data_IF_907396804718
#
_entry.id   IF_907396804718
#
_cell.length_a   1.000
_cell.length_b   1.000
_cell.length_c   1.000
_cell.angle_alpha   90.00
_cell.angle_beta   90.00
_cell.angle_gamma   90.00
#
_symmetry.space_group_name_H-M   'P 1'
#
loop_
_entity.id
_entity.type
_entity.pdbx_description
1 polymer ?
#
# COMPACT_ATOMS: atom_id res chain seq x y z
N UNK A 1 -54.87 16.29 31.47
CA UNK A 1 -54.50 16.31 30.27
C UNK A 1 -53.22 17.24 30.82
N UNK A 2 -52.02 16.07 31.11
CA UNK A 2 -50.50 16.35 30.59
C UNK A 2 -49.94 16.88 29.06
N UNK A 3 -49.54 17.70 29.16
CA UNK A 3 -48.93 18.43 27.62
C UNK A 3 -47.61 17.83 27.28
N UNK A 4 -47.71 17.68 25.95
CA UNK A 4 -46.23 17.14 25.17
C UNK A 4 -45.39 18.12 25.32
N UNK A 5 -44.05 17.72 25.26
CA UNK A 5 -42.78 18.33 25.76
C UNK A 5 -41.39 17.59 25.36
N UNK A 6 -41.11 16.83 24.28
CA UNK A 6 -40.07 15.81 24.30
C UNK A 6 -38.98 16.86 23.67
N UNK A 7 -37.80 17.26 24.29
CA UNK A 7 -36.64 18.46 23.86
C UNK A 7 -35.74 17.41 22.99
N UNK A 8 -34.64 18.23 21.69
CA UNK A 8 -34.31 17.64 20.54
C UNK A 8 -33.09 17.26 20.91
N UNK A 9 -32.59 16.02 20.09
CA UNK A 9 -31.92 15.37 19.85
C UNK A 9 -30.67 16.21 19.88
N UNK A 10 -30.01 16.42 21.10
CA UNK A 10 -28.19 16.55 21.27
C UNK A 10 -27.91 15.89 21.28
N UNK A 11 -26.70 15.52 20.33
CA UNK A 11 -25.06 15.41 20.36
C UNK A 11 -24.84 14.57 21.34
N UNK A 12 -24.23 13.00 20.61
CA UNK A 12 -23.67 12.29 21.59
C UNK A 12 -22.24 12.34 21.89
N UNK A 13 -21.72 13.22 22.92
CA UNK A 13 -20.36 13.65 23.66
C UNK A 13 -20.22 12.53 24.72
N UNK A 14 -18.99 11.47 23.93
CA UNK A 14 -18.67 11.07 25.37
C UNK A 14 -19.54 9.75 26.28
N UNK A 15 -19.15 8.97 26.09
CA UNK A 15 -19.39 7.76 26.62
C UNK A 15 -18.24 7.02 27.66
N UNK A 16 -18.34 8.10 28.80
CA UNK A 16 -17.71 7.86 30.08
C UNK A 16 -18.66 6.73 30.52
N UNK A 17 -18.66 5.58 30.47
CA UNK A 17 -20.48 4.81 31.20
C UNK A 17 -19.88 3.94 32.13
N UNK A 18 -19.91 4.84 33.35
CA UNK A 18 -19.81 4.33 34.82
C UNK A 18 -21.50 3.95 35.14
N UNK A 19 -21.68 2.99 35.00
CA UNK A 19 -22.45 2.37 36.48
C UNK A 19 -23.12 0.91 36.00
N UNK A 20 -22.39 -0.01 36.46
CA UNK A 20 -22.65 -1.44 35.88
C UNK A 20 -23.11 -2.24 37.38
N UNK A 21 -24.34 -1.37 37.51
CA UNK A 21 -25.00 -2.66 38.46
C UNK A 21 -26.49 -3.20 37.85
N UNK A 22 -26.56 -4.28 37.30
CA UNK A 22 -27.38 -5.41 37.70
C UNK A 22 -27.07 -6.89 37.44
N UNK A 23 -27.41 -7.87 37.95
CA UNK A 23 -27.20 -9.40 37.83
C UNK A 23 -27.51 -10.16 36.90
N UNK A 24 -26.73 -10.90 36.40
CA UNK A 24 -26.55 -12.24 35.78
C UNK A 24 -27.96 -13.21 34.94
N UNK A 25 -27.88 -12.66 33.89
CA UNK A 25 -27.93 -13.96 33.29
C UNK A 25 -27.42 -14.46 32.14
N UNK A 26 -26.87 -15.84 32.43
CA UNK A 26 -25.92 -16.36 31.24
C UNK A 26 -26.28 -16.69 29.63
N UNK A 27 -26.05 -15.84 29.19
CA UNK A 27 -25.68 -15.96 27.71
C UNK A 27 -24.28 -15.47 27.71
N UNK A 28 -23.34 -16.60 27.89
CA UNK A 28 -22.26 -16.83 27.54
C UNK A 28 -21.35 -15.87 26.46
N UNK A 29 -21.91 -14.46 26.08
CA UNK A 29 -21.10 -13.96 25.03
C UNK A 29 -19.62 -14.64 24.94
N UNK A 30 -18.88 -15.31 23.75
CA UNK A 30 -17.53 -15.32 23.80
C UNK A 30 -16.88 -13.96 24.03
N UNK A 31 -16.08 -14.14 24.72
CA UNK A 31 -15.26 -12.55 24.88
C UNK A 31 -14.83 -12.33 23.36
N UNK A 32 -15.29 -11.34 23.05
CA UNK A 32 -14.73 -10.43 22.15
C UNK A 32 -13.57 -9.86 22.41
N UNK A 33 -12.83 -10.77 22.07
CA UNK A 33 -10.95 -10.37 22.40
C UNK A 33 -11.54 -9.37 21.19
N UNK A 34 -10.88 -8.28 22.50
CA UNK A 34 -10.65 -7.42 22.17
C UNK A 34 -9.36 -7.46 20.75
N UNK A 35 -8.87 -8.03 19.55
CA UNK A 35 -8.74 -8.42 18.94
C UNK A 35 -7.45 -7.27 18.88
N UNK A 36 -6.04 -7.44 19.01
CA UNK A 36 -5.69 -5.82 18.78
C UNK A 36 -5.41 -5.37 17.02
N UNK A 37 -5.98 -4.26 17.51
CA UNK A 37 -6.20 -3.60 16.29
C UNK A 37 -4.92 -4.19 15.26
N UNK A 38 -5.42 -4.73 14.42
CA UNK A 38 -4.31 -5.79 13.22
C UNK A 38 -3.54 -4.42 12.81
N UNK A 39 -2.08 -4.78 13.05
CA UNK A 39 -1.57 -3.96 11.82
C UNK A 39 -1.10 -3.72 10.95
N UNK A 40 -0.73 -2.64 10.22
CA UNK A 40 -0.79 -2.52 8.89
C UNK A 40 0.31 -3.28 8.17
N UNK A 41 1.83 -4.05 8.55
CA UNK A 41 1.94 -5.34 8.49
C UNK A 41 1.24 -6.59 8.90
N UNK A 42 1.02 -6.80 9.88
CA UNK A 42 0.53 -8.36 9.59
C UNK A 42 -0.86 -8.25 8.58
N UNK A 43 -1.14 -7.07 7.94
CA UNK A 43 -2.86 -7.36 7.46
C UNK A 43 -1.98 -7.63 5.87
N UNK A 44 -0.88 -7.11 5.42
CA UNK A 44 0.10 -7.61 4.53
C UNK A 44 0.35 -8.97 4.38
N UNK A 45 1.09 -9.72 5.08
CA UNK A 45 1.85 -10.49 5.53
C UNK A 45 0.24 -11.69 5.08
N UNK A 46 -0.59 -11.47 6.28
CA UNK A 46 -1.95 -12.20 5.81
C UNK A 46 -2.44 -12.06 4.28
N UNK A 47 -2.44 -11.18 3.66
CA UNK A 47 -2.72 -11.08 2.12
C UNK A 47 -1.85 -11.88 1.54
N UNK A 48 -0.56 -11.82 1.71
CA UNK A 48 0.30 -12.15 0.49
C UNK A 48 0.58 -13.93 0.86
N UNK A 49 0.36 -14.31 2.39
CA UNK A 49 0.29 -15.67 2.70
C UNK A 49 -1.06 -16.59 2.11
N UNK A 50 -2.42 -15.73 2.10
CA UNK A 50 -3.75 -16.10 1.32
C UNK A 50 -3.05 -16.13 -0.16
N UNK A 51 -2.71 -15.44 -0.75
CA UNK A 51 -2.20 -15.70 -2.12
C UNK A 51 -1.08 -16.97 -2.60
N UNK A 52 -0.71 -17.58 -1.63
CA UNK A 52 0.37 -18.20 -1.49
C UNK A 52 1.79 -18.04 -1.95
N UNK A 53 2.04 -16.79 -2.15
CA UNK A 53 3.02 -16.58 -2.69
C UNK A 53 4.62 -16.28 -1.74
N UNK A 54 5.87 -16.12 -2.39
CA UNK A 54 6.79 -15.56 -1.55
C UNK A 54 7.30 -14.13 -1.29
N UNK A 55 8.32 -14.12 -0.60
CA UNK A 55 8.28 -12.78 -0.47
C UNK A 55 9.77 -12.52 -1.77
N UNK A 56 10.03 -13.14 -2.26
CA UNK A 56 11.38 -13.27 -3.15
C UNK A 56 9.88 -13.72 -4.76
N UNK A 57 8.93 -13.95 -4.97
CA UNK A 57 8.27 -13.62 -5.93
C UNK A 57 7.87 -12.40 -5.95
N UNK A 58 6.98 -12.08 -4.63
CA UNK A 58 6.66 -10.38 -4.51
C UNK A 58 7.56 -9.31 -5.09
N UNK A 59 8.76 -9.89 -4.45
CA UNK A 59 9.82 -8.58 -4.56
C UNK A 59 10.17 -8.18 -6.18
N UNK A 60 9.77 -9.33 -7.10
CA UNK A 60 10.29 -10.12 -8.41
C UNK A 60 9.35 -9.02 -9.47
N UNK A 61 7.72 -8.91 -8.69
CA UNK A 61 6.60 -8.24 -9.14
C UNK A 61 6.91 -6.62 -9.20
N UNK A 62 6.91 -6.42 -7.90
CA UNK A 62 6.79 -5.45 -7.48
C UNK A 62 7.54 -4.73 -7.70
N UNK A 63 9.42 -4.90 -8.15
CA UNK A 63 10.57 -4.14 -7.78
C UNK A 63 11.24 -3.75 -6.61
N UNK A 64 10.33 -3.64 -5.18
CA UNK A 64 10.72 -3.74 -4.43
C UNK A 64 11.78 -4.77 -3.45
N UNK A 65 12.98 -4.40 -3.17
CA UNK A 65 13.71 -5.06 -2.37
C UNK A 65 13.20 -6.41 -1.28
N UNK A 66 13.48 -7.95 -1.53
CA UNK A 66 12.56 -8.33 -0.56
C UNK A 66 13.19 -8.39 1.17
N UNK A 67 14.22 -7.24 1.67
CA UNK A 67 14.31 -6.70 2.68
C UNK A 67 13.39 -5.87 3.52
N UNK A 68 13.15 -4.80 2.35
CA UNK A 68 11.99 -3.96 2.89
C UNK A 68 10.37 -4.21 2.60
N UNK A 69 10.31 -5.11 1.83
CA UNK A 69 8.84 -6.23 1.84
C UNK A 69 9.01 -7.04 3.39
N UNK A 70 9.78 -7.47 3.64
CA UNK A 70 10.16 -8.29 4.82
C UNK A 70 9.91 -7.14 6.32
N UNK A 71 10.47 -5.88 6.15
CA UNK A 71 10.67 -4.90 6.88
C UNK A 71 8.96 -4.41 7.14
N UNK A 72 8.04 -3.98 5.68
CA UNK A 72 6.65 -3.76 5.87
C UNK A 72 5.76 -4.93 6.40
N UNK A 73 6.39 -6.49 6.31
CA UNK A 73 5.12 -6.87 7.20
C UNK A 73 5.65 -7.20 8.57
N UNK A 74 6.72 -6.88 8.95
CA UNK A 74 7.14 -6.73 10.66
C UNK A 74 6.81 -5.16 10.89
N UNK A 75 6.18 -4.43 10.37
CA UNK A 75 6.10 -3.09 10.84
C UNK A 75 7.01 -2.18 11.27
N UNK A 76 8.07 -2.42 10.66
CA UNK A 76 9.52 -1.95 10.93
C UNK A 76 9.49 -0.87 9.81
N UNK A 77 8.87 -0.07 9.48
CA UNK A 77 9.16 1.20 8.26
C UNK A 77 10.25 1.85 8.89
N UNK A 78 10.86 2.25 9.89
CA UNK A 78 12.27 2.65 10.71
C UNK A 78 13.11 2.39 10.20
N UNK A 79 13.21 1.09 9.73
CA UNK A 79 14.56 0.56 9.20
C UNK A 79 15.01 0.62 8.06
N UNK A 80 13.76 1.44 7.55
CA UNK A 80 14.11 1.32 5.76
C UNK A 80 14.79 2.82 5.48
N UNK A 81 16.28 2.64 4.87
CA UNK A 81 16.83 4.30 4.93
C UNK A 81 16.10 4.95 3.71
N UNK A 82 15.06 5.35 3.65
CA UNK A 82 14.22 6.39 2.52
C UNK A 82 13.45 7.22 3.28
N UNK A 83 12.75 8.11 2.59
CA UNK A 83 11.88 9.28 2.71
C UNK A 83 10.53 8.62 2.81
N UNK A 84 9.62 8.95 3.83
CA UNK A 84 8.19 8.29 4.11
C UNK A 84 7.39 7.83 2.76
N UNK A 85 7.68 9.14 2.04
CA UNK A 85 6.71 9.49 0.48
C UNK A 85 7.05 7.87 -0.38
N UNK A 86 8.30 7.56 -0.50
CA UNK A 86 8.84 6.33 -0.81
C UNK A 86 8.16 5.28 -0.14
N UNK A 87 8.18 4.88 1.05
CA UNK A 87 7.87 4.28 2.20
C UNK A 87 6.01 3.84 1.87
N UNK A 88 5.57 5.21 1.83
CA UNK A 88 3.85 5.05 1.40
C UNK A 88 3.77 4.74 0.03
N UNK A 89 4.64 4.59 -1.12
CA UNK A 89 4.35 4.57 -2.76
C UNK A 89 4.49 2.68 -3.10
N UNK A 90 5.30 2.81 -1.50
CA UNK A 90 6.01 1.02 -1.15
C UNK A 90 4.59 0.27 -1.32
N UNK A 91 4.18 0.91 -0.09
CA UNK A 91 3.03 0.24 0.86
C UNK A 91 2.05 0.01 -0.51
N UNK A 92 1.41 1.12 -0.99
CA UNK A 92 0.53 1.06 -1.96
C UNK A 92 0.69 0.25 -3.29
N UNK A 93 1.62 0.51 -3.26
CA UNK A 93 2.23 -0.64 -5.02
C UNK A 93 1.77 -2.10 -4.42
N UNK A 94 2.39 -2.99 -3.52
CA UNK A 94 2.59 -3.92 -2.43
C UNK A 94 0.80 -4.24 -2.59
N UNK A 95 0.51 -3.21 -1.56
CA UNK A 95 -1.23 -3.53 -1.24
C UNK A 95 -2.06 -3.56 -2.75
N UNK A 96 -1.57 -2.97 -3.61
CA UNK A 96 -2.39 -3.34 -5.05
C UNK A 96 -1.92 -4.79 -5.50
N UNK A 97 -0.28 -5.06 -5.43
CA UNK A 97 0.35 -6.51 -5.95
C UNK A 97 -0.89 -7.70 -5.07
N UNK A 98 -0.87 -7.31 -3.90
CA UNK A 98 -1.48 -8.39 -3.21
C UNK A 98 -3.40 -8.23 -3.29
N UNK A 99 -3.95 -7.36 -4.15
CA UNK A 99 -4.98 -7.21 -3.70
C UNK A 99 -6.19 -6.60 -2.91
N UNK A 100 -5.64 -6.00 -2.27
CA UNK A 100 -5.87 -4.89 -1.20
C UNK A 100 -6.23 -3.77 -1.50
N UNK A 101 -7.03 -2.97 -0.75
CA UNK A 101 -6.89 -1.54 -1.28
C UNK A 101 -6.09 -0.62 -0.68
N UNK A 102 -5.81 -0.23 -2.12
CA UNK A 102 -4.00 0.58 -1.93
C UNK A 102 -4.72 1.96 -1.36
N UNK A 103 -5.86 3.11 -1.52
CA UNK A 103 -5.73 3.91 -1.09
C UNK A 103 -5.81 4.20 0.67
N UNK A 104 -7.01 3.09 1.24
CA UNK A 104 -7.06 2.34 2.48
C UNK A 104 -5.28 2.03 3.19
N UNK A 105 -4.33 0.74 2.68
CA UNK A 105 -3.38 0.88 2.89
C UNK A 105 -2.63 1.89 3.05
N UNK A 106 -2.44 3.24 2.28
CA UNK A 106 -1.54 3.84 2.46
C UNK A 106 -2.14 4.88 3.16
N UNK A 107 -3.65 5.47 3.38
CA UNK A 107 -3.77 6.38 4.50
C UNK A 107 -3.82 5.87 5.92
N UNK A 108 -3.46 3.98 6.13
CA UNK A 108 -3.38 3.24 7.42
C UNK A 108 -1.94 4.00 7.48
N UNK A 109 -0.94 4.17 6.66
CA UNK A 109 0.77 4.11 7.05
C UNK A 109 0.52 5.75 6.86
N UNK A 110 -0.27 6.26 6.75
CA UNK A 110 -0.21 8.04 6.98
C UNK A 110 -0.48 8.25 8.68
N UNK A 111 -1.44 7.49 9.00
CA UNK A 111 -1.41 7.66 10.23
C UNK A 111 -0.87 7.22 11.49
N UNK A 112 0.23 6.42 10.96
CA UNK A 112 1.46 6.23 11.81
C UNK A 112 2.76 6.89 11.57
N UNK A 113 2.70 7.62 10.51
CA UNK A 113 4.50 8.09 10.34
C UNK A 113 4.08 9.38 9.85
N UNK A 114 3.35 9.92 9.39
CA UNK A 114 3.47 11.42 8.57
C UNK A 114 3.43 12.48 8.91
N UNK A 115 3.10 12.35 10.22
CA UNK A 115 4.00 14.09 11.36
C UNK A 115 4.99 14.60 10.61
N UNK A 116 5.91 14.11 10.13
CA UNK A 116 7.41 14.44 9.63
C UNK A 116 7.28 15.01 8.13
N UNK A 117 6.24 13.86 7.12
CA UNK A 117 6.34 14.42 5.80
C UNK A 117 5.56 15.85 5.75
N UNK A 118 4.31 16.09 6.28
CA UNK A 118 4.16 17.50 6.13
C UNK A 118 4.95 18.80 6.37
N UNK A 119 5.99 18.46 6.71
CA UNK A 119 6.94 19.68 7.65
C UNK A 119 8.14 19.91 6.58
N UNK A 120 8.50 19.03 5.25
CA UNK A 120 9.72 19.78 4.53
C UNK A 120 9.42 20.36 3.47
N UNK A 121 9.17 22.03 3.60
CA UNK A 121 9.61 22.35 2.65
C UNK A 121 10.42 21.94 1.43
N UNK A 122 10.32 22.63 0.15
CA UNK A 122 11.03 22.26 -1.04
C UNK A 122 12.79 22.22 -0.85
N UNK A 123 13.22 22.30 -0.24
CA UNK A 123 14.76 22.37 0.63
C UNK A 123 15.60 20.83 0.39
N UNK A 124 15.56 20.25 -0.35
CA UNK A 124 16.03 19.14 -0.53
C UNK A 124 17.42 19.80 -1.24
N UNK A 125 18.47 20.52 -0.91
CA UNK A 125 19.90 21.04 -1.01
C UNK A 125 20.19 19.91 -1.95
N UNK A 126 20.81 20.61 -3.49
CA UNK A 126 22.33 20.16 -4.10
C UNK A 126 23.21 19.57 -3.04
N UNK A 127 22.98 18.48 -2.54
CA UNK A 127 24.61 18.21 -2.22
C UNK A 127 25.17 17.53 -2.99
N UNK A 128 25.85 17.78 -4.40
CA UNK A 128 27.27 17.44 -5.36
C UNK A 128 27.63 16.60 -3.92
N UNK A 129 28.36 15.70 -4.88
CA UNK A 129 30.12 14.63 -3.72
C UNK A 129 29.67 13.58 -3.13
N UNK A 130 28.76 12.77 -4.06
CA UNK A 130 29.64 11.18 -3.63
C UNK A 130 29.16 10.77 -4.93
N UNK A 131 30.45 10.67 -5.61
CA UNK A 131 30.80 9.67 -6.65
C UNK A 131 29.58 8.12 -5.97
N UNK A 132 29.02 7.75 -7.16
CA UNK A 132 28.23 6.69 -7.37
C UNK A 132 28.19 6.78 -8.94
N UNK A 133 28.66 5.99 -9.64
CA UNK A 133 28.59 5.41 -10.58
C UNK A 133 27.15 4.67 -11.36
N UNK A 134 26.00 5.66 -11.33
CA UNK A 134 24.57 4.59 -12.08
C UNK A 134 24.63 3.61 -12.55
N UNK A 135 24.77 2.47 -12.11
CA UNK A 135 24.76 0.99 -12.61
C UNK A 135 23.34 1.54 -13.32
N UNK A 136 22.76 1.23 -14.30
CA UNK A 136 21.42 0.98 -15.35
C UNK A 136 20.30 1.52 -15.16
N UNK A 137 19.18 2.59 -15.94
CA UNK A 137 18.40 3.10 -15.94
C UNK A 137 16.98 2.05 -15.64
N UNK A 138 16.45 1.94 -14.85
CA UNK A 138 15.32 1.38 -14.60
C UNK A 138 14.45 1.81 -15.63
N UNK A 139 13.61 0.85 -16.32
CA UNK A 139 13.34 0.96 -17.80
C UNK A 139 11.71 1.57 -17.36
N UNK A 140 11.95 2.75 -17.61
CA UNK A 140 10.68 3.81 -18.11
C UNK A 140 10.82 3.41 -19.37
N UNK A 141 9.78 2.66 -20.18
CA UNK A 141 9.51 1.76 -21.86
C UNK A 141 9.26 3.40 -22.32
N UNK A 142 10.03 4.45 -22.51
CA UNK A 142 10.04 5.56 -23.33
C UNK A 142 10.04 4.27 -24.55
N UNK A 143 8.46 5.03 -25.34
CA UNK A 143 8.94 4.50 -27.22
C UNK A 143 9.23 5.32 -27.68
N UNK A 144 10.29 4.92 -28.36
CA UNK A 144 11.23 5.29 -28.77
C UNK A 144 10.84 5.62 -30.28
N UNK A 145 10.74 6.32 -31.19
CA UNK A 145 10.17 6.24 -32.22
C UNK A 145 10.71 5.48 -33.13
N UNK A 146 12.14 5.41 -32.74
CA UNK A 146 12.76 3.94 -33.88
C UNK A 146 12.15 2.61 -33.56
N UNK A 147 11.63 2.58 -31.79
CA UNK A 147 10.97 0.99 -31.76
C UNK A 147 9.64 0.92 -32.77
N UNK A 148 9.07 2.01 -33.03
CA UNK A 148 8.11 2.23 -33.66
C UNK A 148 8.22 1.90 -35.37
N UNK A 149 9.43 2.56 -35.71
CA UNK A 149 9.39 2.26 -36.71
C UNK A 149 10.27 0.59 -37.62
N UNK A 150 10.85 -0.02 -36.35
CA UNK A 150 11.82 -1.13 -36.91
C UNK A 150 10.05 -1.91 -36.32
N UNK A 151 9.54 -2.15 -35.86
CA UNK A 151 7.61 -3.16 -35.20
C UNK A 151 7.24 -2.76 -36.89
N UNK A 152 6.60 -1.37 -37.20
CA UNK A 152 6.19 -1.24 -38.65
C UNK A 152 6.37 -2.09 -39.69
N UNK A 153 7.95 -2.11 -39.83
CA UNK A 153 8.46 -2.59 -40.81
C UNK A 153 9.09 -3.91 -40.62
N UNK A 154 8.54 -4.88 -39.35
CA UNK A 154 9.00 -5.65 -39.37
C UNK A 154 7.42 -6.62 -39.58
N UNK A 155 5.80 -6.06 -39.14
CA UNK A 155 5.23 -6.17 -39.21
C UNK A 155 4.45 -6.52 -40.61
N UNK A 156 5.28 -5.12 -41.48
CA UNK A 156 4.77 -5.10 -43.04
C UNK A 156 5.68 -6.69 -43.47
N UNK A 157 7.22 -6.95 -43.75
CA UNK A 157 7.81 -7.95 -43.93
C UNK A 157 7.02 -9.55 -43.61
N UNK A 158 6.49 -9.74 -42.67
CA UNK A 158 5.98 -10.94 -41.75
C UNK A 158 4.48 -10.84 -42.52
N UNK A 159 3.69 -9.76 -43.10
CA UNK A 159 2.55 -10.02 -43.96
C UNK A 159 2.73 -10.60 -45.53
N UNK A 160 4.11 -9.54 -45.68
CA UNK A 160 4.45 -9.86 -47.23
C UNK A 160 4.87 -11.38 -47.32
N UNK A 161 5.50 -11.97 -46.31
CA UNK A 161 6.23 -13.62 -46.35
C UNK A 161 4.83 -14.09 -45.68
N UNK A 162 3.85 -14.26 -45.15
CA UNK A 162 2.52 -14.50 -45.62
C UNK A 162 1.73 -15.06 -46.43
N UNK A 163 1.96 -13.36 -46.94
CA UNK A 163 0.95 -13.02 -48.69
C UNK A 163 1.49 -14.41 -49.60
N UNK A 164 3.14 -14.02 -49.72
CA UNK A 164 3.71 -15.41 -50.70
C UNK A 164 3.65 -16.40 -50.30
N UNK A 165 3.71 -16.98 -49.08
CA UNK A 165 3.44 -18.53 -48.66
C UNK A 165 1.88 -18.78 -49.54
N UNK A 166 0.81 -18.19 -49.46
CA UNK A 166 -0.50 -18.35 -49.81
C UNK A 166 -0.96 -18.25 -50.88
N UNK A 167 -0.04 -18.06 -51.62
CA UNK A 167 0.17 -17.70 -53.06
C UNK A 167 0.69 -18.67 -54.09
#
# INVERSE_FOLDING_TARGET
MPSNGWPPLGSCFGTYCSDFRHQRLAYFWPTAECLPMQTLGERLQEARQRLGVTLREAAEFTKIRTDYLQSMEANQFESIPLADVYKRGFVKLYAKYLRLDEEKAGADFNTHHSAKAARRPLEAGVEEDAAFEPAGPASAVTVNRDMLVYGSLAIGVIAILIWAFFR
#
